data_IF_000143456802
#
_entry.id   IF_000143456802
#
_cell.length_a   1.000
_cell.length_b   1.000
_cell.length_c   1.000
_cell.angle_alpha   90.00
_cell.angle_beta   90.00
_cell.angle_gamma   90.00
#
_symmetry.space_group_name_H-M   'P 1'
#
loop_
_entity.id
_entity.type
_entity.pdbx_description
1 polymer ?
#
# COMPACT_ATOMS: atom_id res chain seq x y z
N UNK A 1 -13.92 22.14 -14.30
CA UNK A 1 -15.48 21.82 -13.15
C UNK A 1 -15.36 21.35 -11.49
N UNK A 2 -16.43 21.02 -11.00
CA UNK A 2 -16.46 21.36 -9.70
C UNK A 2 -16.60 19.77 -9.21
N UNK A 3 -16.16 19.36 -8.15
CA UNK A 3 -16.18 18.34 -7.57
C UNK A 3 -16.00 18.04 -6.31
N UNK A 4 -17.02 17.13 -5.70
CA UNK A 4 -16.87 16.75 -3.70
C UNK A 4 -15.42 16.51 -3.82
N UNK A 5 -14.94 16.45 -2.55
CA UNK A 5 -13.69 16.13 -2.28
C UNK A 5 -13.92 16.21 -0.74
N UNK A 6 -12.86 15.32 0.16
CA UNK A 6 -12.65 15.49 1.48
C UNK A 6 -11.33 15.99 1.54
N UNK A 7 -11.27 17.54 2.21
CA UNK A 7 -9.92 18.20 2.47
C UNK A 7 -9.13 18.12 3.12
N UNK A 8 -8.01 17.71 3.66
CA UNK A 8 -7.57 17.79 4.53
C UNK A 8 -6.63 19.22 4.45
N UNK A 9 -6.57 20.46 5.43
CA UNK A 9 -6.81 21.48 6.16
C UNK A 9 -5.33 21.99 6.78
N UNK A 10 -5.30 21.01 7.72
CA UNK A 10 -4.25 21.14 8.85
C UNK A 10 -3.46 19.95 8.93
N UNK A 11 -2.77 19.51 9.23
CA UNK A 11 -2.31 18.63 10.23
C UNK A 11 -3.17 18.30 11.67
N UNK A 12 -3.64 17.10 11.98
CA UNK A 12 -4.44 16.86 12.68
C UNK A 12 -5.65 16.97 13.68
N UNK A 13 -6.22 17.96 12.23
CA UNK A 13 -7.74 18.51 12.13
C UNK A 13 -8.57 17.06 11.56
N UNK A 14 -9.65 17.19 11.53
CA UNK A 14 -10.50 16.16 10.74
C UNK A 14 -11.09 16.63 9.41
N UNK A 15 -10.74 15.68 8.38
CA UNK A 15 -11.10 16.03 7.27
C UNK A 15 -12.55 16.85 6.83
N UNK A 16 -12.82 17.88 6.40
CA UNK A 16 -13.80 18.94 5.51
C UNK A 16 -14.41 18.41 4.41
N UNK A 17 -15.72 17.74 4.00
CA UNK A 17 -16.27 17.55 2.63
C UNK A 17 -16.32 18.86 2.26
N UNK A 18 -15.95 19.29 1.13
CA UNK A 18 -15.97 20.41 0.14
C UNK A 18 -16.21 20.20 -1.38
N UNK A 19 -17.00 21.55 -1.88
CA UNK A 19 -17.26 21.71 -3.27
C UNK A 19 -15.93 22.11 -4.26
N UNK A 20 -14.32 21.15 -4.96
CA UNK A 20 -13.58 22.26 -4.78
C UNK A 20 -13.50 22.54 -6.37
N UNK A 21 -12.95 22.95 -6.82
CA UNK A 21 -12.24 23.16 -8.38
C UNK A 21 -11.32 22.68 -8.41
N UNK A 22 -11.97 21.67 -9.96
CA UNK A 22 -10.93 21.16 -10.35
C UNK A 22 -10.70 21.25 -12.07
N UNK A 23 -9.58 21.91 -12.16
CA UNK A 23 -9.19 21.94 -13.63
C UNK A 23 -8.87 20.23 -14.46
N UNK A 24 -9.07 20.67 -16.01
CA UNK A 24 -9.43 19.62 -16.69
C UNK A 24 -7.92 19.04 -17.15
N UNK A 25 -7.58 17.69 -17.23
CA UNK A 25 -6.09 17.21 -17.97
C UNK A 25 -5.13 18.07 -18.73
N UNK A 26 -4.15 18.51 -18.21
CA UNK A 26 -3.29 19.08 -19.27
C UNK A 26 -2.51 18.07 -19.98
N UNK A 27 -1.26 18.37 -20.26
CA UNK A 27 -0.29 17.39 -21.20
C UNK A 27 0.11 16.30 -20.69
N UNK A 28 -0.34 14.74 -20.96
CA UNK A 28 0.28 13.53 -20.41
C UNK A 28 -0.81 13.26 -19.28
N UNK A 29 -2.12 13.94 -19.21
CA UNK A 29 -2.77 13.40 -17.85
C UNK A 29 -4.09 13.34 -18.19
N UNK A 30 -4.82 12.63 -17.47
CA UNK A 30 -6.05 12.01 -16.95
C UNK A 30 -7.04 12.34 -16.34
N UNK A 31 -8.07 12.57 -16.66
CA UNK A 31 -9.31 13.02 -15.38
C UNK A 31 -10.08 11.56 -15.12
N UNK A 32 -10.18 11.30 -13.95
CA UNK A 32 -10.43 9.83 -13.49
C UNK A 32 -11.64 10.27 -12.94
N UNK A 33 -12.90 9.47 -13.47
CA UNK A 33 -14.20 9.23 -12.17
C UNK A 33 -13.81 8.38 -11.25
N UNK A 34 -13.67 8.72 -9.76
CA UNK A 34 -13.18 7.69 -8.57
C UNK A 34 -14.53 6.92 -8.17
N UNK A 35 -14.54 5.45 -8.75
CA UNK A 35 -15.59 4.96 -7.67
C UNK A 35 -15.58 4.29 -6.67
N UNK A 36 -14.49 4.27 -6.29
CA UNK A 36 -14.15 3.70 -4.91
C UNK A 36 -13.35 3.80 -4.60
N UNK A 37 -12.79 3.80 -3.25
CA UNK A 37 -11.13 4.16 -2.41
C UNK A 37 -10.90 3.90 -1.43
N UNK A 38 -10.11 3.24 -0.88
CA UNK A 38 -9.68 2.73 0.58
C UNK A 38 -9.25 3.94 1.35
N UNK A 39 -9.32 3.42 2.60
CA UNK A 39 -8.92 4.19 3.62
C UNK A 39 -7.87 3.69 4.45
N UNK A 40 -6.40 4.19 4.43
CA UNK A 40 -5.36 3.24 4.94
C UNK A 40 -4.72 4.21 5.73
N UNK A 41 -3.84 3.48 6.51
CA UNK A 41 -3.10 4.22 7.60
C UNK A 41 -1.74 5.31 7.06
N UNK A 42 -1.46 4.98 5.84
CA UNK A 42 -0.53 6.35 5.45
C UNK A 42 -1.15 7.42 5.19
N UNK A 43 -3.03 7.21 5.08
CA UNK A 43 -3.46 8.71 4.65
C UNK A 43 -3.67 9.30 5.97
N UNK A 44 -3.84 8.58 7.65
CA UNK A 44 -3.90 8.63 8.60
C UNK A 44 -2.48 9.18 9.01
N UNK A 45 -0.85 8.82 8.72
CA UNK A 45 -0.11 9.17 8.99
C UNK A 45 -0.02 10.36 8.84
N UNK A 46 -0.09 10.73 7.68
CA UNK A 46 -0.07 12.39 7.05
C UNK A 46 -0.65 13.39 7.93
N UNK A 47 -2.62 12.88 8.14
CA UNK A 47 -3.04 13.25 8.20
C UNK A 47 -3.24 13.68 9.92
N UNK A 48 -2.52 12.87 10.99
CA UNK A 48 -1.99 13.36 11.82
C UNK A 48 -0.79 14.37 12.57
N UNK A 49 -0.29 14.59 11.41
CA UNK A 49 1.12 15.72 11.27
C UNK A 49 2.78 14.48 11.63
N UNK A 50 2.40 13.13 11.46
CA UNK A 50 3.33 12.77 11.45
C UNK A 50 4.16 12.18 10.50
N UNK A 51 4.06 12.35 9.60
CA UNK A 51 4.26 12.69 7.82
C UNK A 51 5.04 13.92 7.73
N UNK A 52 6.32 14.05 7.75
CA UNK A 52 7.73 15.01 7.73
C UNK A 52 7.29 15.50 6.38
N UNK A 53 6.85 14.96 5.41
CA UNK A 53 7.07 15.24 4.10
C UNK A 53 5.29 15.47 3.84
N UNK A 54 4.40 15.53 4.49
CA UNK A 54 3.06 15.98 4.61
C UNK A 54 2.70 17.88 4.40
N UNK A 55 1.82 17.47 3.08
CA UNK A 55 1.76 19.37 2.89
C UNK A 55 0.32 19.17 2.67
N UNK A 56 -0.18 20.90 3.42
CA UNK A 56 -1.74 21.11 3.78
C UNK A 56 -2.05 22.22 2.99
N UNK A 57 -2.92 22.87 2.53
CA UNK A 57 -4.24 21.94 2.48
C UNK A 57 -3.98 20.92 1.47
N UNK A 58 -4.34 19.55 2.01
CA UNK A 58 -4.37 18.38 0.30
C UNK A 58 -5.56 18.02 0.55
N UNK A 59 -5.55 17.03 -1.04
CA UNK A 59 -7.01 16.15 -0.92
C UNK A 59 -5.98 15.03 -0.90
N UNK A 60 -6.35 14.18 0.02
CA UNK A 60 -5.86 12.47 0.74
C UNK A 60 -6.17 11.47 -0.60
N UNK A 61 -5.75 10.34 -0.02
CA UNK A 61 -6.29 9.16 -0.46
C UNK A 61 -5.52 8.81 -1.63
N UNK A 62 -5.05 7.50 -1.67
CA UNK A 62 -4.11 6.68 -2.67
C UNK A 62 -4.50 5.47 -3.08
N UNK A 63 -5.54 4.83 -2.58
CA UNK A 63 -6.22 3.36 -2.64
C UNK A 63 -7.44 3.21 -3.61
N UNK A 64 -7.31 4.06 -4.56
CA UNK A 64 -8.42 4.55 -5.82
C UNK A 64 -9.15 3.39 -6.45
N UNK A 65 -9.94 3.43 -7.58
CA UNK A 65 -10.21 2.73 -8.87
C UNK A 65 -11.19 3.54 -9.16
N UNK A 66 -11.31 3.69 -10.74
CA UNK A 66 -12.22 4.60 -11.45
C UNK A 66 -12.32 4.57 -12.51
N UNK A 67 -13.02 5.17 -13.60
CA UNK A 67 -12.75 5.77 -14.86
C UNK A 67 -12.37 6.82 -15.19
N UNK A 68 -11.40 6.31 -16.55
CA UNK A 68 -11.21 7.40 -17.28
C UNK A 68 -12.55 8.18 -17.97
N UNK A 69 -12.62 9.51 -17.47
CA UNK A 69 -13.86 9.78 -18.52
C UNK A 69 -13.21 11.38 -19.49
N UNK A 70 -12.11 11.85 -19.44
CA UNK A 70 -11.10 12.65 -20.29
C UNK A 70 -9.45 12.50 -20.02
N UNK A 71 -9.18 12.58 -21.32
CA UNK A 71 -7.29 12.51 -21.42
C UNK A 71 -6.84 14.00 -21.91
N UNK A 72 -5.61 14.48 -21.76
CA UNK A 72 -4.81 15.43 -22.02
C UNK A 72 -4.15 15.03 -23.02
N UNK A 73 -3.62 15.99 -23.78
CA UNK A 73 -2.53 15.97 -24.57
C UNK A 73 -1.59 15.19 -25.04
N UNK A 74 -1.29 14.51 -25.74
CA UNK A 74 0.18 13.30 -25.05
C UNK A 74 -0.48 12.13 -24.68
N UNK A 75 -1.71 12.04 -24.43
CA UNK A 75 -1.78 10.95 -23.41
C UNK A 75 -2.01 9.59 -24.58
N UNK A 76 -1.37 8.55 -24.72
CA UNK A 76 -1.22 7.36 -25.55
C UNK A 76 -1.36 6.25 -25.21
N UNK A 77 -1.95 5.83 -24.04
CA UNK A 77 -2.28 4.80 -23.53
C UNK A 77 -3.52 4.14 -22.73
N UNK A 78 -4.03 5.30 -22.35
CA UNK A 78 -5.89 5.46 -21.68
C UNK A 78 -6.34 6.38 -22.53
N UNK A 79 -7.75 5.94 -22.56
CA UNK A 79 -9.01 6.87 -23.32
C UNK A 79 -10.06 6.35 -22.76
N UNK A 80 -11.13 7.14 -22.98
CA UNK A 80 -12.53 8.09 -22.09
C UNK A 80 -12.94 5.92 -21.95
N UNK A 81 -13.34 6.01 -21.40
CA UNK A 81 -14.44 4.41 -20.65
C UNK A 81 -13.03 3.41 -20.24
N UNK A 82 -11.93 3.84 -20.02
CA UNK A 82 -10.96 2.65 -19.76
C UNK A 82 -11.03 2.95 -17.75
N UNK A 83 -11.20 1.51 -17.33
CA UNK A 83 -10.88 1.25 -15.72
C UNK A 83 -9.58 1.54 -15.66
N UNK A 84 -9.08 2.20 -14.51
CA UNK A 84 -7.92 2.45 -14.03
C UNK A 84 -7.89 2.34 -12.33
N UNK A 85 -6.53 1.89 -12.01
CA UNK A 85 -6.45 2.36 -10.35
C UNK A 85 -5.08 3.11 -10.36
N UNK A 86 -5.43 4.41 -9.82
CA UNK A 86 -4.19 5.32 -9.52
C UNK A 86 -3.05 4.62 -8.36
N UNK A 87 -1.68 5.36 -8.76
CA UNK A 87 -0.53 4.37 -8.67
C UNK A 87 -0.22 5.89 -8.11
N UNK A 88 0.60 5.88 -6.19
CA UNK A 88 1.11 6.45 -6.28
C UNK A 88 2.83 6.18 -6.30
N UNK A 89 3.14 5.05 -7.17
CA UNK A 89 4.43 4.45 -7.39
C UNK A 89 4.51 4.81 -8.67
N UNK A 90 4.45 5.72 -9.81
CA UNK A 90 4.30 5.55 -10.73
C UNK A 90 5.57 4.53 -11.88
N UNK A 91 5.29 4.38 -13.23
CA UNK A 91 6.06 3.55 -13.90
C UNK A 91 5.50 4.05 -15.48
N UNK A 92 7.24 5.02 -15.67
CA UNK A 92 7.16 5.62 -16.93
C UNK A 92 7.93 4.75 -18.64
N UNK A 93 8.29 3.46 -18.05
CA UNK A 93 8.98 2.66 -18.89
C UNK A 93 9.83 3.12 -19.54
N UNK A 94 10.78 4.06 -19.25
CA UNK A 94 11.51 4.89 -20.41
C UNK A 94 12.76 5.30 -19.32
N UNK A 95 12.87 5.94 -17.99
CA UNK A 95 13.87 6.17 -17.20
C UNK A 95 14.92 5.27 -16.86
N UNK A 96 15.73 5.77 -16.23
CA UNK A 96 17.25 4.59 -15.98
C UNK A 96 16.29 3.98 -15.34
N UNK A 97 15.64 3.98 -14.50
CA UNK A 97 15.24 3.19 -12.85
C UNK A 97 14.04 1.91 -13.32
N UNK A 98 13.20 2.47 -14.27
CA UNK A 98 12.24 1.47 -14.71
C UNK A 98 12.61 0.59 -15.62
N UNK A 99 13.92 1.20 -17.15
CA UNK A 99 14.94 0.21 -17.38
C UNK A 99 16.25 -0.68 -16.39
N UNK A 100 15.96 -0.27 -15.29
CA UNK A 100 17.37 -0.97 -14.72
C UNK A 100 16.67 -2.61 -14.22
N UNK A 101 15.87 -2.82 -14.17
CA UNK A 101 14.87 -3.70 -13.70
C UNK A 101 15.18 -4.32 -12.39
N UNK A 102 16.31 -2.87 -11.40
CA UNK A 102 16.54 -3.36 -10.41
C UNK A 102 15.50 -2.55 -9.38
N UNK A 103 14.66 -1.80 -9.45
CA UNK A 103 13.89 -1.03 -8.43
C UNK A 103 12.69 -0.62 -9.51
N UNK A 104 11.83 -0.80 -8.72
CA UNK A 104 10.19 -0.27 -8.67
C UNK A 104 10.29 1.45 -8.84
N UNK A 105 10.70 1.84 -8.00
CA UNK A 105 11.05 3.59 -8.25
C UNK A 105 11.00 4.02 -8.89
N UNK A 106 10.11 4.76 -10.21
CA UNK A 106 10.27 5.61 -11.22
C UNK A 106 10.23 7.01 -10.36
N UNK A 107 11.35 7.66 -11.06
CA UNK A 107 11.66 8.91 -10.77
C UNK A 107 11.48 10.53 -11.82
N UNK A 108 10.75 9.64 -12.98
CA UNK A 108 9.90 11.13 -13.61
C UNK A 108 9.67 11.89 -13.25
N UNK A 109 8.86 11.83 -12.11
CA UNK A 109 8.05 12.97 -11.64
C UNK A 109 7.96 13.14 -9.91
N UNK A 110 9.06 12.54 -9.63
CA UNK A 110 8.92 12.42 -8.18
C UNK A 110 9.02 13.80 -7.81
N UNK A 111 10.23 14.95 -8.01
CA UNK A 111 10.28 15.94 -8.30
C UNK A 111 9.49 16.84 -7.65
N UNK A 112 8.06 16.48 -8.65
CA UNK A 112 6.49 17.78 -8.07
C UNK A 112 5.76 16.53 -7.51
N UNK A 113 6.34 15.24 -7.58
CA UNK A 113 4.96 14.49 -6.91
C UNK A 113 4.51 14.42 -5.18
N UNK A 114 6.48 14.85 -5.13
CA UNK A 114 6.57 14.82 -3.52
C UNK A 114 6.51 16.09 -2.69
N UNK A 115 5.85 16.87 -3.42
CA UNK A 115 5.77 18.52 -3.22
C UNK A 115 4.02 18.57 -3.52
N UNK A 116 3.24 17.61 -3.64
CA UNK A 116 1.70 18.11 -3.80
C UNK A 116 1.63 18.46 -5.36
N UNK A 117 2.40 18.62 -6.48
CA UNK A 117 1.87 19.17 -7.65
C UNK A 117 2.11 18.36 -8.72
N UNK A 118 1.37 18.69 -9.93
CA UNK A 118 1.53 17.99 -10.96
C UNK A 118 3.02 17.96 -11.87
N UNK A 119 3.01 17.47 -12.71
CA UNK A 119 4.38 17.50 -13.69
C UNK A 119 4.90 19.00 -13.93
N UNK A 120 3.69 19.76 -13.96
CA UNK A 120 4.08 21.14 -14.43
C UNK A 120 4.25 22.01 -13.07
N UNK A 121 4.35 21.27 -11.92
CA UNK A 121 4.90 21.89 -10.60
C UNK A 121 3.77 22.92 -9.97
N UNK A 122 2.65 22.82 -11.03
CA UNK A 122 1.29 23.36 -10.70
C UNK A 122 0.09 22.30 -10.57
N UNK A 123 -1.16 22.62 -8.93
CA UNK A 123 -2.37 22.19 -8.78
C UNK A 123 -3.02 21.81 -10.02
N UNK A 124 -4.17 20.63 -10.05
CA UNK A 124 -5.67 20.69 -10.46
C UNK A 124 -6.09 21.46 -9.92
N UNK A 125 -6.15 21.40 -8.32
CA UNK A 125 -7.14 21.46 -6.96
C UNK A 125 -7.47 22.68 -6.96
N UNK A 126 -8.26 23.52 -6.81
CA UNK A 126 -8.52 24.55 -5.93
C UNK A 126 -9.82 25.52 -5.18
N UNK A 127 -9.51 26.09 -4.49
CA UNK A 127 -11.10 26.78 -3.76
C UNK A 127 -10.95 27.94 -3.37
N UNK A 128 -11.83 28.86 -4.06
CA UNK A 128 -11.69 30.17 -3.59
C UNK A 128 -10.80 30.85 -4.60
N UNK A 129 -10.48 30.44 -5.44
CA UNK A 129 -8.71 30.97 -6.30
C UNK A 129 -7.27 29.98 -5.32
N UNK A 130 -7.60 29.43 -4.15
CA UNK A 130 -6.20 28.50 -3.40
C UNK A 130 -5.94 27.71 -3.95
N UNK A 131 -4.72 27.08 -4.35
CA UNK A 131 -4.42 25.99 -4.81
C UNK A 131 -4.38 24.73 -3.25
N UNK A 132 -5.12 23.09 -3.68
CA UNK A 132 -5.23 22.35 -2.86
C UNK A 132 -4.35 21.18 -3.54
N UNK A 133 -3.22 20.61 -2.58
CA UNK A 133 -2.33 19.83 -3.08
C UNK A 133 -2.74 18.69 -3.48
N UNK A 134 -2.23 18.01 -4.63
CA UNK A 134 -2.44 16.32 -4.00
C UNK A 134 -2.09 15.61 -3.67
N UNK A 135 -2.46 14.73 -3.17
CA UNK A 135 -1.71 13.36 -2.33
C UNK A 135 -0.93 12.41 -3.26
N UNK A 136 0.31 12.37 -3.09
CA UNK A 136 0.86 10.99 -3.91
C UNK A 136 1.24 10.62 -5.47
N UNK A 137 0.24 12.10 -6.39
CA UNK A 137 0.09 12.01 -7.35
C UNK A 137 -1.40 11.44 -7.47
N UNK A 138 -2.39 10.80 -6.59
CA UNK A 138 -3.57 10.19 -6.69
C UNK A 138 -4.75 10.91 -6.39
N UNK A 139 -5.06 11.59 -5.10
CA UNK A 139 -5.91 12.48 -4.27
C UNK A 139 -7.67 11.73 -4.67
N UNK A 140 -7.27 10.38 -4.28
CA UNK A 140 -8.67 9.98 -4.10
C UNK A 140 -9.65 9.64 -3.31
N UNK A 141 -9.63 10.98 -2.45
CA UNK A 141 -10.74 11.26 -1.50
C UNK A 141 -11.27 12.48 -2.28
N UNK A 142 -11.52 12.36 -3.45
CA UNK A 142 -12.57 13.16 -4.06
C UNK A 142 -13.34 12.38 -5.37
N UNK A 143 -14.32 12.42 -5.86
CA UNK A 143 -15.26 12.21 -6.91
C UNK A 143 -14.67 11.81 -8.24
N UNK A 144 -13.63 13.16 -8.81
CA UNK A 144 -13.23 13.11 -10.11
C UNK A 144 -11.49 13.44 -9.05
N UNK A 145 -10.76 12.91 -10.11
CA UNK A 145 -8.88 13.73 -10.20
C UNK A 145 -8.46 13.35 -11.58
N UNK A 146 -7.17 14.56 -11.20
CA UNK A 146 -6.46 14.59 -12.91
C UNK A 146 -5.41 13.62 -12.21
N UNK A 147 -4.62 12.67 -12.76
CA UNK A 147 -3.52 12.02 -12.60
C UNK A 147 -2.59 11.93 -13.57
N UNK A 148 -1.44 12.19 -13.82
CA UNK A 148 -0.59 11.36 -14.82
C UNK A 148 -0.79 10.36 -15.78
N UNK A 149 -0.79 10.17 -16.63
CA UNK A 149 -0.76 8.53 -17.77
C UNK A 149 -0.02 7.52 -17.04
N UNK A 150 1.23 7.54 -16.59
CA UNK A 150 2.13 7.05 -15.67
C UNK A 150 1.82 6.77 -14.52
N UNK A 151 0.84 7.31 -13.98
CA UNK A 151 0.18 7.10 -12.77
C UNK A 151 -0.90 6.29 -12.61
N UNK A 152 -1.28 5.66 -13.61
CA UNK A 152 -2.45 4.93 -13.84
C UNK A 152 -1.80 3.12 -14.14
N UNK A 153 -2.64 2.43 -13.80
CA UNK A 153 -2.77 1.21 -14.08
C UNK A 153 -3.98 1.18 -15.38
N UNK A 154 -4.40 0.48 -16.12
CA UNK A 154 -5.48 -0.20 -16.94
C UNK A 154 -5.15 -1.52 -16.42
N UNK A 155 -6.99 -1.80 -16.10
CA UNK A 155 -7.45 -3.01 -15.36
C UNK A 155 -8.47 -2.90 -16.13
N UNK A 156 -9.13 -4.64 -16.21
CA UNK A 156 -10.44 -4.89 -16.86
C UNK A 156 -11.61 -4.42 -16.46
N UNK A 157 -12.73 -4.29 -17.12
CA UNK A 157 -13.59 -3.22 -17.22
C UNK A 157 -14.57 -4.47 -16.37
N UNK A 158 -14.70 -5.34 -16.01
CA UNK A 158 -15.37 -6.39 -15.37
C UNK A 158 -14.72 -6.21 -13.62
N UNK A 159 -13.81 -5.63 -13.56
CA UNK A 159 -13.55 -6.04 -11.99
C UNK A 159 -14.47 -4.58 -10.90
N UNK A 160 -14.47 -5.40 -9.98
CA UNK A 160 -15.43 -4.78 -8.99
C UNK A 160 -14.62 -3.63 -8.20
N UNK A 161 -14.68 -2.55 -8.33
CA UNK A 161 -13.99 -0.86 -7.71
C UNK A 161 -13.62 -1.21 -6.54
N UNK A 162 -15.17 -1.58 -5.85
CA UNK A 162 -15.08 -1.55 -3.94
C UNK A 162 -14.05 -2.43 -3.88
N UNK A 163 -13.37 -2.84 -4.60
CA UNK A 163 -12.35 -4.37 -4.18
C UNK A 163 -11.22 -4.15 -4.39
N UNK A 164 -10.91 -3.84 -5.79
CA UNK A 164 -10.05 -3.71 -6.46
C UNK A 164 -9.03 -2.50 -6.42
N UNK A 165 -9.75 -1.45 -5.73
CA UNK A 165 -9.05 -0.01 -5.54
C UNK A 165 -8.04 -0.23 -4.36
N UNK A 166 -8.43 -1.46 -3.39
CA UNK A 166 -6.92 -1.96 -2.20
C UNK A 166 -6.05 -2.53 -2.99
N UNK A 167 -6.22 -2.81 -4.40
CA UNK A 167 -5.00 -3.22 -5.07
C UNK A 167 -3.78 -2.04 -5.13
N UNK A 168 -4.05 -0.84 -5.35
CA UNK A 168 -3.29 0.04 -5.57
C UNK A 168 -2.26 0.24 -4.55
N UNK A 169 -2.86 -0.13 -3.24
CA UNK A 169 -1.34 0.07 -2.12
C UNK A 169 -1.23 -1.39 -1.23
N UNK A 170 -2.29 -1.39 -0.36
CA UNK A 170 -2.08 -3.24 0.71
C UNK A 170 -1.82 -3.95 -0.18
N UNK A 171 -2.91 -4.87 -0.52
CA UNK A 171 -2.73 -5.67 -1.26
C UNK A 171 -1.58 -5.83 -2.24
N UNK A 172 -1.07 -5.21 -3.18
CA UNK A 172 0.43 -5.51 -4.05
C UNK A 172 1.52 -5.21 -3.04
N UNK A 173 1.43 -3.75 -2.14
CA UNK A 173 2.58 -4.57 -1.09
C UNK A 173 2.59 -5.10 -0.82
N UNK A 174 1.45 -6.07 -0.11
CA UNK A 174 1.91 -7.43 0.80
C UNK A 174 1.93 -8.45 -0.21
N UNK A 175 1.37 -8.71 -1.35
CA UNK A 175 1.64 -10.18 -2.30
C UNK A 175 3.16 -9.95 -3.12
N UNK A 176 3.29 -8.54 -3.33
CA UNK A 176 4.58 -8.32 -4.13
C UNK A 176 5.47 -8.23 -3.18
N UNK A 177 5.69 -8.10 -2.19
CA UNK A 177 6.85 -8.25 -0.94
C UNK A 177 7.33 -9.94 -0.99
N UNK A 178 5.91 -10.57 -0.97
CA UNK A 178 6.51 -12.04 -1.22
C UNK A 178 7.03 -12.43 -3.07
N UNK A 179 6.67 -12.28 -3.88
CA UNK A 179 6.58 -12.44 -5.10
C UNK A 179 8.10 -11.98 -5.86
N UNK A 180 7.94 -10.19 -5.62
CA UNK A 180 8.62 -9.65 -6.49
C UNK A 180 9.68 -8.66 -5.33
N UNK A 181 9.49 -8.69 -4.25
CA UNK A 181 11.03 -8.36 -3.86
C UNK A 181 11.46 -9.39 -2.77
N UNK A 182 11.29 -10.16 -2.39
CA UNK A 182 11.45 -11.99 -1.70
C UNK A 182 11.67 -12.24 -2.44
N UNK A 183 10.95 -12.61 -3.10
CA UNK A 183 10.84 -13.98 -4.45
C UNK A 183 11.19 -15.37 -3.64
N UNK A 184 10.01 -15.68 -2.55
CA UNK A 184 10.44 -17.03 -1.48
C UNK A 184 9.87 -17.98 -2.54
N UNK A 185 10.86 -18.87 -1.92
CA UNK A 185 10.92 -20.14 -2.55
C UNK A 185 9.63 -21.08 -1.83
N UNK A 186 9.47 -22.15 -2.93
CA UNK A 186 8.00 -23.43 -2.43
C UNK A 186 9.14 -23.93 -1.24
N UNK A 187 8.45 -24.87 -0.58
CA UNK A 187 8.70 -25.01 0.95
C UNK A 187 9.51 -23.92 1.82
N UNK A 188 9.39 -22.87 1.78
CA UNK A 188 9.86 -22.20 2.57
C UNK A 188 9.27 -22.06 3.99
N UNK A 189 10.09 -21.34 5.31
CA UNK A 189 9.38 -20.58 6.07
C UNK A 189 9.23 -19.69 6.50
N UNK A 190 7.96 -19.06 6.22
CA UNK A 190 7.74 -17.62 6.26
C UNK A 190 7.23 -17.22 7.68
N UNK A 191 8.03 -16.06 8.18
CA UNK A 191 7.10 -15.16 9.14
C UNK A 191 6.63 -13.77 8.98
N UNK A 192 5.27 -13.57 9.86
CA UNK A 192 5.10 -12.25 9.54
C UNK A 192 4.59 -12.11 10.85
N UNK A 193 5.04 -10.40 10.94
CA UNK A 193 4.62 -9.95 12.39
C UNK A 193 3.52 -8.36 11.28
N UNK A 194 2.55 -8.52 12.65
CA UNK A 194 1.50 -7.77 12.02
C UNK A 194 -0.02 -8.72 11.33
N UNK A 195 -0.50 -8.76 11.63
CA UNK A 195 -1.67 -9.58 11.20
C UNK A 195 -2.77 -8.75 10.80
N UNK A 196 -2.77 -6.88 10.35
CA UNK A 196 -3.42 -6.40 9.80
C UNK A 196 -3.47 -6.86 8.23
N UNK A 197 -3.93 -5.62 7.31
CA UNK A 197 -4.35 -5.43 5.76
C UNK A 197 -3.13 -5.78 5.12
N UNK A 198 -1.94 -5.82 5.53
CA UNK A 198 -0.68 -5.94 4.58
C UNK A 198 -0.32 -7.23 4.90
N UNK A 199 -0.17 -7.36 6.13
CA UNK A 199 0.48 -8.64 6.70
C UNK A 199 -0.52 -9.79 6.24
N UNK A 200 -1.59 -9.51 6.51
CA UNK A 200 -3.05 -10.77 5.49
C UNK A 200 -2.29 -10.95 3.57
N UNK A 201 -1.83 -9.91 3.39
CA UNK A 201 -1.60 -10.14 2.03
C UNK A 201 -0.25 -10.46 1.95
N UNK A 202 0.84 -10.75 2.65
CA UNK A 202 1.74 -11.64 2.76
C UNK A 202 1.53 -12.92 2.86
N UNK A 203 0.56 -13.28 4.01
CA UNK A 203 0.23 -14.34 4.46
C UNK A 203 -0.29 -15.04 2.94
N UNK A 204 -1.49 -14.87 2.31
CA UNK A 204 -2.04 -15.36 1.26
C UNK A 204 -0.95 -15.11 -0.27
N UNK A 205 0.05 -14.40 0.04
CA UNK A 205 1.20 -14.29 -1.12
C UNK A 205 2.01 -15.25 -1.10
N UNK A 206 2.12 -15.74 0.57
CA UNK A 206 3.41 -16.68 0.70
C UNK A 206 2.58 -18.23 0.27
N UNK A 207 1.29 -18.24 0.47
CA UNK A 207 0.64 -19.71 0.24
C UNK A 207 0.46 -19.68 -1.04
N UNK A 208 0.35 -18.84 -1.78
CA UNK A 208 0.38 -18.80 -3.33
C UNK A 208 1.98 -19.32 -3.59
N UNK A 209 2.85 -18.75 -3.14
CA UNK A 209 4.19 -19.74 -3.77
C UNK A 209 4.32 -21.02 -3.27
N UNK A 210 3.35 -21.58 -2.27
CA UNK A 210 3.63 -22.69 -1.75
C UNK A 210 4.52 -22.97 -0.49
N UNK A 211 4.69 -21.72 0.35
CA UNK A 211 5.72 -22.07 1.38
C UNK A 211 5.22 -22.94 2.50
N UNK A 212 6.03 -23.83 3.03
CA UNK A 212 5.68 -24.82 3.81
C UNK A 212 4.82 -24.13 5.49
N UNK A 213 5.45 -23.71 6.02
CA UNK A 213 5.06 -23.01 7.17
C UNK A 213 4.74 -21.22 7.16
N UNK A 214 3.42 -20.92 7.54
CA UNK A 214 3.40 -19.31 7.19
C UNK A 214 3.19 -19.33 8.77
N UNK A 215 3.81 -18.60 9.39
CA UNK A 215 3.38 -17.93 11.28
C UNK A 215 3.34 -16.68 11.00
N UNK A 216 2.49 -16.34 11.50
CA UNK A 216 1.93 -15.50 11.84
C UNK A 216 1.92 -14.64 13.21
N UNK A 217 2.29 -13.58 13.64
CA UNK A 217 2.52 -12.83 15.07
C UNK A 217 1.95 -11.67 15.18
N UNK A 218 1.00 -11.08 16.37
CA UNK A 218 0.08 -10.48 16.37
C UNK A 218 -0.51 -10.62 17.84
N UNK A 219 -0.16 -9.55 18.45
CA UNK A 219 -0.62 -8.81 19.54
C UNK A 219 -2.50 -9.38 20.12
N UNK A 220 -3.22 -9.21 18.94
CA UNK A 220 -4.21 -9.63 19.18
C UNK A 220 -4.85 -10.66 18.46
N UNK A 221 -5.36 -11.74 19.45
CA UNK A 221 -5.44 -13.38 19.13
C UNK A 221 -6.88 -12.94 17.98
N UNK A 222 -7.70 -12.29 18.37
CA UNK A 222 -8.82 -12.17 17.26
C UNK A 222 -8.78 -12.65 15.77
N UNK A 223 -6.68 -11.72 15.25
CA UNK A 223 -6.65 -12.03 13.92
C UNK A 223 -6.31 -13.58 13.50
N UNK A 224 -6.47 -14.57 14.41
CA UNK A 224 -5.63 -15.34 14.29
C UNK A 224 -6.63 -16.10 13.01
N UNK A 225 -8.06 -16.34 13.51
CA UNK A 225 -8.97 -16.86 12.35
C UNK A 225 -9.06 -16.59 11.23
N UNK A 226 -8.82 -14.71 10.86
CA UNK A 226 -8.99 -14.15 9.33
C UNK A 226 -7.56 -14.47 8.64
N UNK A 227 -6.52 -15.04 9.95
CA UNK A 227 -5.24 -15.09 8.96
C UNK A 227 -4.78 -16.55 9.00
N UNK A 228 -5.88 -17.74 9.37
CA UNK A 228 -5.65 -19.12 9.25
C UNK A 228 -6.79 -18.86 7.81
N UNK A 229 -8.00 -17.93 7.57
CA UNK A 229 -8.35 -17.92 6.31
C UNK A 229 -7.56 -17.55 4.89
N UNK A 230 -6.83 -16.93 5.73
CA UNK A 230 -5.79 -16.43 4.58
C UNK A 230 -4.72 -17.54 3.89
N UNK A 231 -4.08 -18.43 5.08
CA UNK A 231 -3.29 -19.69 4.61
C UNK A 231 -2.18 -19.57 6.05
N UNK A 232 -1.94 -19.11 6.84
CA UNK A 232 -1.40 -18.67 8.53
C UNK A 232 -1.35 -20.23 8.75
N UNK A 233 -0.53 -21.11 8.78
CA UNK A 233 -0.19 -22.34 9.84
C UNK A 233 -0.09 -22.03 11.38
N UNK A 234 0.67 -21.12 11.55
CA UNK A 234 0.78 -20.88 12.75
C UNK A 234 0.58 -20.24 13.41
N UNK A 235 0.48 -19.44 15.21
CA UNK A 235 -0.11 -18.24 15.28
C UNK A 235 0.82 -17.86 16.55
N UNK A 236 1.25 -17.05 16.88
CA UNK A 236 2.31 -16.64 18.07
C UNK A 236 1.86 -15.14 18.72
N UNK A 237 1.44 -15.42 19.87
CA UNK A 237 0.99 -14.36 20.10
C UNK A 237 2.40 -13.87 21.23
N UNK A 238 2.64 -12.76 20.92
CA UNK A 238 3.86 -12.14 21.52
C UNK A 238 3.23 -11.86 23.03
N UNK A 239 2.27 -11.48 24.10
CA UNK A 239 1.95 -11.02 25.33
C UNK A 239 1.95 -12.25 25.88
N UNK A 240 1.80 -13.64 25.19
CA UNK A 240 1.55 -15.21 26.15
C UNK A 240 3.38 -15.71 25.39
N UNK A 241 3.91 -15.67 24.83
CA UNK A 241 5.20 -15.92 24.07
C UNK A 241 6.34 -15.58 25.02
N UNK A 242 7.11 -16.04 26.02
CA UNK A 242 8.52 -15.60 26.68
C UNK A 242 9.26 -14.62 25.69
N UNK A 243 9.82 -15.35 24.73
CA UNK A 243 10.52 -15.09 23.76
C UNK A 243 9.88 -15.82 21.88
N UNK A 244 9.50 -15.07 21.47
CA UNK A 244 8.92 -14.62 19.86
C UNK A 244 10.04 -15.47 19.11
N UNK A 245 11.14 -14.96 18.95
CA UNK A 245 12.66 -15.31 18.36
C UNK A 245 12.95 -16.50 18.65
N UNK A 246 13.36 -16.71 19.99
CA UNK A 246 13.36 -18.54 19.80
C UNK A 246 12.46 -19.58 19.83
N UNK A 247 10.88 -18.90 19.96
CA UNK A 247 9.99 -20.05 19.41
C UNK A 247 9.99 -20.20 18.48
N UNK A 248 10.35 -18.90 17.28
CA UNK A 248 9.82 -19.19 15.40
C UNK A 248 11.35 -20.17 15.50
N UNK A 249 12.50 -19.93 16.05
CA UNK A 249 14.01 -20.42 15.43
C UNK A 249 13.75 -21.87 16.09
N UNK A 250 12.83 -22.04 17.32
CA UNK A 250 12.49 -23.73 17.41
C UNK A 250 11.59 -24.26 16.54
N UNK A 251 10.68 -23.82 15.96
CA UNK A 251 9.40 -23.83 15.18
C UNK A 251 9.94 -24.33 13.69
N UNK A 252 11.12 -23.72 13.31
CA UNK A 252 11.47 -23.59 11.77
C UNK A 252 12.83 -24.38 12.21
N UNK A 253 13.59 -25.27 12.65
CA UNK A 253 14.69 -26.13 12.68
C UNK A 253 15.68 -25.29 12.63
N UNK A 254 15.64 -23.93 13.79
CA UNK A 254 17.07 -22.80 13.31
C UNK A 254 17.09 -22.10 12.54
N UNK A 255 15.81 -21.39 12.45
CA UNK A 255 15.61 -20.23 11.90
C UNK A 255 14.14 -19.99 10.43
N UNK A 256 13.59 -18.72 10.44
CA UNK A 256 12.98 -18.76 9.41
C UNK A 256 13.86 -19.08 7.79
N UNK A 257 13.26 -18.70 6.64
CA UNK A 257 14.07 -18.72 5.89
C UNK A 257 13.86 -17.16 5.08
N UNK A 258 12.46 -16.59 5.58
CA UNK A 258 11.86 -15.36 5.20
C UNK A 258 11.14 -14.65 6.62
N UNK A 259 11.13 -13.47 6.34
CA UNK A 259 10.39 -12.65 7.59
C UNK A 259 9.98 -11.40 7.50
N UNK A 260 8.93 -10.97 7.57
CA UNK A 260 7.83 -9.68 6.88
C UNK A 260 7.47 -8.91 8.25
N UNK A 261 7.90 -7.73 8.28
CA UNK A 261 8.03 -6.56 9.23
C UNK A 261 6.81 -5.84 8.58
N UNK A 262 5.24 -5.87 9.45
CA UNK A 262 4.27 -5.32 8.87
C UNK A 262 3.53 -4.08 9.37
N UNK A 263 4.52 -4.00 10.59
CA UNK A 263 3.62 -2.58 11.49
C UNK A 263 4.33 -1.51 11.63
N UNK A 264 5.84 -1.59 11.72
CA UNK A 264 6.46 -0.54 11.27
C UNK A 264 7.50 -0.11 12.76
N UNK A 265 7.36 -1.32 13.24
CA UNK A 265 8.18 -0.95 14.72
C UNK A 265 9.18 -1.36 15.03
N UNK A 266 10.37 -0.82 15.31
CA UNK A 266 12.14 -0.80 14.94
C UNK A 266 12.38 -2.32 16.03
N UNK A 267 12.03 -1.98 17.04
CA UNK A 267 12.22 -3.81 18.00
C UNK A 267 11.85 -4.74 17.25
N UNK A 268 10.25 -5.12 16.85
CA UNK A 268 9.51 -6.14 16.12
C UNK A 268 10.51 -6.00 14.65
N UNK A 269 11.12 -4.77 14.00
CA UNK A 269 12.20 -5.23 12.82
C UNK A 269 13.09 -5.96 13.27
N UNK A 270 14.38 -5.81 14.31
CA UNK A 270 15.33 -6.28 14.76
C UNK A 270 14.63 -7.62 15.70
N UNK A 271 13.49 -8.29 15.72
CA UNK A 271 13.13 -9.59 15.88
C UNK A 271 12.72 -10.43 14.57
N UNK A 272 12.46 -9.75 13.43
CA UNK A 272 12.04 -10.09 12.40
C UNK A 272 13.10 -10.47 12.08
N UNK A 273 14.38 -10.07 11.88
CA UNK A 273 16.31 -10.23 11.56
C UNK A 273 16.59 -11.49 11.96
N UNK A 274 16.46 -11.23 13.43
CA UNK A 274 16.89 -12.15 14.46
C UNK A 274 16.18 -13.71 14.55
N UNK A 275 14.80 -14.11 14.20
CA UNK A 275 14.41 -14.87 14.16
C UNK A 275 14.64 -16.04 12.74
N UNK A 276 15.76 -15.04 11.60
CA UNK A 276 15.59 -15.67 10.58
C UNK A 276 16.68 -16.49 10.93
N UNK A 277 16.86 -17.67 9.60
CA UNK A 277 18.09 -18.72 9.78
C UNK A 277 19.57 -17.94 9.31
N UNK A 278 20.73 -18.14 10.07
CA UNK A 278 21.98 -18.17 9.85
C UNK A 278 22.42 -18.45 8.47
N UNK A 279 22.99 -17.37 7.66
CA UNK A 279 23.88 -17.82 6.86
C UNK A 279 22.95 -17.57 5.14
N UNK A 280 21.50 -17.75 5.40
CA UNK A 280 20.67 -17.24 4.45
C UNK A 280 19.23 -16.30 4.58
N UNK A 281 18.62 -16.83 5.66
CA UNK A 281 17.52 -15.87 5.97
C UNK A 281 17.27 -14.36 5.99
N UNK A 282 16.02 -14.01 5.03
CA UNK A 282 15.59 -13.01 4.58
C UNK A 282 15.01 -11.97 5.51
N UNK A 283 14.82 -10.57 5.87
CA UNK A 283 13.66 -9.97 7.00
C UNK A 283 13.68 -8.76 5.75
N UNK A 284 12.45 -8.44 5.24
CA UNK A 284 11.57 -7.77 4.56
C UNK A 284 11.29 -6.84 5.30
N UNK A 285 11.48 -5.57 5.55
CA UNK A 285 10.85 -4.19 6.36
C UNK A 285 9.55 -4.01 5.55
N UNK A 286 8.54 -3.65 5.65
CA UNK A 286 7.45 -3.18 5.09
C UNK A 286 6.47 -1.83 5.86
N UNK A 287 6.96 -2.24 6.67
CA UNK A 287 5.96 -1.56 7.66
C UNK A 287 7.09 0.12 7.89
N UNK A 288 6.03 1.03 7.96
CA UNK A 288 6.62 2.50 7.92
C UNK A 288 6.64 2.73 9.54
N UNK A 289 8.16 3.27 10.05
CA UNK A 289 8.25 3.65 11.07
C UNK A 289 7.98 5.07 11.10
N UNK A 290 8.58 5.64 12.65
CA UNK A 290 8.31 7.23 12.86
C UNK A 290 9.57 7.77 12.37
N UNK A 291 9.54 9.05 11.96
CA UNK A 291 10.07 9.71 11.14
C UNK A 291 11.31 9.89 12.29
N UNK A 292 12.52 9.74 12.20
CA UNK A 292 13.90 9.93 12.60
C UNK A 292 14.20 8.25 13.53
N UNK A 293 13.21 7.40 13.87
CA UNK A 293 13.60 6.33 14.26
C UNK A 293 14.58 5.42 13.14
N UNK A 294 15.26 4.87 14.01
CA UNK A 294 16.43 4.29 13.70
C UNK A 294 16.50 2.47 14.00
N UNK A 295 16.73 1.48 12.87
CA UNK A 295 17.03 0.10 13.25
C UNK A 295 18.24 0.26 14.10
N UNK A 296 18.42 -0.92 15.02
CA UNK A 296 19.82 -1.41 15.21
C UNK A 296 19.75 -2.54 15.57
N UNK A 297 20.96 -3.49 15.21
CA UNK A 297 21.29 -4.85 15.70
C UNK A 297 22.38 -5.39 15.75
N UNK A 298 22.98 -6.76 16.25
CA UNK A 298 24.20 -6.93 16.44
C UNK A 298 25.00 -6.81 14.80
N UNK A 299 26.24 -6.50 14.67
CA UNK A 299 26.56 -6.44 13.25
C UNK A 299 27.21 -8.34 13.00
N UNK A 300 27.18 -8.80 13.95
CA UNK A 300 27.44 -10.42 14.04
C UNK A 300 26.52 -11.12 13.14
N UNK A 301 24.78 -10.49 13.43
CA UNK A 301 23.57 -10.61 12.57
C UNK A 301 23.74 -10.70 11.34
N UNK A 302 24.20 -9.96 10.57
CA UNK A 302 24.28 -9.80 9.09
C UNK A 302 25.82 -10.96 8.68
N UNK A 303 27.00 -10.63 9.55
CA UNK A 303 28.14 -11.13 9.37
C UNK A 303 27.59 -12.94 8.98
N UNK A 304 26.99 -13.58 9.60
CA UNK A 304 26.90 -14.70 9.75
C UNK A 304 25.66 -14.84 8.32
N UNK A 305 25.29 -14.01 7.34
CA UNK A 305 24.21 -14.34 6.21
C UNK A 305 23.60 -14.33 5.96
N UNK A 306 22.61 -13.34 7.87
CA UNK A 306 21.28 -12.85 7.22
C UNK A 306 21.16 -11.24 6.36
N UNK A 307 20.12 -11.13 5.96
CA UNK A 307 20.20 -9.82 4.82
C UNK A 307 18.89 -9.32 5.60
N UNK A 308 19.45 -7.83 5.33
CA UNK A 308 17.84 -6.63 6.25
C UNK A 308 17.55 -5.82 5.08
N UNK A 309 16.26 -5.98 4.32
CA UNK A 309 16.05 -5.42 3.09
C UNK A 309 14.85 -4.32 3.12
N UNK A 310 14.65 -3.73 2.76
CA UNK A 310 13.02 -3.10 2.23
C UNK A 310 12.62 -3.22 0.89
N UNK A 311 10.80 -2.78 1.26
CA UNK A 311 9.60 -3.52 0.21
C UNK A 311 9.25 -2.40 -0.15
N UNK A 312 9.48 -1.16 -0.67
CA UNK A 312 8.56 -0.54 -0.98
C UNK A 312 7.07 -0.79 -2.30
N UNK A 313 5.87 -0.88 -2.21
CA UNK A 313 4.74 -1.17 -3.30
C UNK A 313 4.94 -2.51 -3.32
N UNK A 314 5.53 -3.06 -2.68
CA UNK A 314 5.70 -5.08 -2.75
C UNK A 314 6.91 -5.03 -3.39
N UNK A 315 7.85 -4.40 -4.62
CA UNK A 315 8.82 -4.65 -5.23
C UNK A 315 7.73 -4.08 -6.65
N UNK A 316 6.51 -4.16 -6.54
CA UNK A 316 5.45 -4.23 -7.82
C UNK A 316 6.02 -3.28 -8.96
N UNK A 317 5.92 -2.87 -9.69
CA UNK A 317 5.89 -2.24 -11.51
C UNK A 317 4.23 -1.52 -11.80
N UNK A 318 3.84 -0.63 -11.02
CA UNK A 318 2.67 -0.55 -10.75
C UNK A 318 1.69 -0.89 -12.58
N UNK A 319 2.33 -0.21 -13.39
CA UNK A 319 1.51 -0.21 -14.80
C UNK A 319 1.66 -1.65 -15.16
N UNK A 320 2.97 -2.36 -14.63
CA UNK A 320 3.15 -3.89 -15.17
C UNK A 320 2.23 -4.97 -14.64
N UNK A 321 2.42 -4.73 -13.43
CA UNK A 321 1.73 -6.04 -12.14
C UNK A 321 0.70 -5.65 -11.79
N UNK A 322 0.01 -4.84 -11.23
CA UNK A 322 -0.97 -4.70 -11.04
C UNK A 322 -2.22 -5.13 -11.59
N UNK A 323 -2.57 -4.87 -13.21
CA UNK A 323 -3.07 -5.32 -13.60
C UNK A 323 -3.34 -6.61 -13.84
N UNK A 324 -2.15 -7.23 -13.51
CA UNK A 324 -2.12 -9.34 -13.35
C UNK A 324 -2.27 -9.45 -11.62
N UNK A 325 -2.66 -8.32 -10.68
CA UNK A 325 -2.81 -8.91 -9.43
C UNK A 325 -4.53 -8.57 -9.20
N UNK A 326 -5.09 -7.81 -10.28
CA UNK A 326 -6.55 -7.73 -10.62
C UNK A 326 -7.14 -8.93 -11.40
N UNK A 327 -5.98 -9.51 -11.89
CA UNK A 327 -6.19 -10.89 -12.83
C UNK A 327 -6.45 -12.06 -11.64
N UNK A 328 -5.40 -12.22 -11.04
CA UNK A 328 -6.02 -13.37 -9.79
C UNK A 328 -6.67 -12.70 -8.99
N UNK A 329 -7.40 -11.74 -8.51
CA UNK A 329 -8.39 -11.60 -7.63
C UNK A 329 -9.57 -12.37 -8.65
N UNK A 330 -9.92 -11.99 -9.75
CA UNK A 330 -10.89 -12.48 -10.81
C UNK A 330 -11.01 -13.43 -11.03
N UNK A 331 -9.61 -14.02 -10.89
CA UNK A 331 -9.56 -15.76 -11.23
C UNK A 331 -9.89 -16.61 -9.40
N UNK A 332 -10.47 -15.95 -8.67
CA UNK A 332 -10.14 -16.47 -7.20
C UNK A 332 -9.16 -16.78 -6.52
N UNK A 333 -7.77 -16.55 -6.98
CA UNK A 333 -6.39 -16.62 -6.87
C UNK A 333 -6.10 -16.31 -5.40
N UNK A 334 -6.66 -15.27 -5.57
CA UNK A 334 -6.19 -14.39 -4.31
C UNK A 334 -7.72 -14.07 -3.57
N UNK A 335 -7.47 -13.46 -2.54
CA UNK A 335 -9.08 -12.99 -1.68
C UNK A 335 -8.75 -11.41 -1.07
N UNK A 336 -9.58 -10.75 -1.72
CA UNK A 336 -9.87 -9.40 -1.17
C UNK A 336 -11.18 -9.33 -0.33
N UNK A 337 -12.08 -9.84 -0.46
CA UNK A 337 -13.35 -9.78 -0.81
C UNK A 337 -13.61 -9.71 0.94
N UNK A 338 -13.08 -10.79 2.01
CA UNK A 338 -12.95 -10.63 3.69
C UNK A 338 -11.71 -9.61 4.12
N UNK A 339 -10.99 -8.56 3.32
CA UNK A 339 -10.05 -7.47 3.90
C UNK A 339 -10.91 -6.26 4.07
N UNK A 340 -11.92 -6.34 2.96
CA UNK A 340 -12.92 -5.37 3.10
C UNK A 340 -14.30 -5.38 4.14
N UNK A 341 -14.10 -4.76 5.77
CA UNK A 341 -15.29 -4.65 6.66
C UNK A 341 -15.72 -3.95 6.81
N UNK A 342 -15.55 -2.57 6.22
CA UNK A 342 -16.33 -1.48 6.08
C UNK A 342 -16.85 -0.57 4.51
N UNK A 343 -17.69 -0.46 4.29
CA UNK A 343 -17.99 0.58 3.44
C UNK A 343 -18.72 2.09 3.68
N UNK A 344 -18.55 2.78 3.43
CA UNK A 344 -19.35 4.18 3.67
C UNK A 344 -19.38 5.50 2.44
N UNK A 345 -20.12 6.06 2.57
CA UNK A 345 -20.13 7.30 1.00
C UNK A 345 -18.73 7.95 2.13
N UNK A 346 -18.46 8.99 1.25
CA UNK A 346 -17.38 9.63 1.44
C UNK A 346 -17.44 11.00 2.20
N UNK A 347 -18.73 11.34 2.73
CA UNK A 347 -19.35 11.99 3.79
C UNK A 347 -18.72 11.48 5.38
N UNK A 348 -18.72 9.94 5.57
CA UNK A 348 -18.42 9.07 6.73
C UNK A 348 -16.88 8.88 6.67
N UNK A 349 -16.10 9.49 5.76
CA UNK A 349 -14.80 9.24 5.60
C UNK A 349 -13.95 9.07 7.51
N UNK A 350 -14.05 10.15 8.23
CA UNK A 350 -13.42 10.05 9.67
C UNK A 350 -14.36 9.28 10.38
N UNK A 351 -15.25 9.16 10.48
CA UNK A 351 -15.76 7.62 10.82
C UNK A 351 -14.66 6.74 10.40
N UNK A 352 -14.89 6.43 9.40
CA UNK A 352 -13.64 5.60 8.59
C UNK A 352 -12.56 5.04 9.02
N UNK A 353 -11.85 6.72 9.42
CA UNK A 353 -10.30 6.46 10.38
C UNK A 353 -10.59 6.07 11.87
N UNK A 354 -11.76 6.20 12.27
CA UNK A 354 -11.89 5.99 13.54
C UNK A 354 -11.84 4.27 13.69
N UNK A 355 -13.02 3.67 12.76
CA UNK A 355 -12.92 2.52 12.98
C UNK A 355 -11.49 1.93 12.65
N UNK A 356 -10.92 2.34 11.44
CA UNK A 356 -9.43 2.05 11.77
C UNK A 356 -8.17 2.12 12.96
N UNK A 357 -8.36 3.06 13.71
CA UNK A 357 -7.72 3.48 14.70
C UNK A 357 -8.07 2.22 15.72
N UNK A 358 -9.30 2.30 16.16
CA UNK A 358 -10.48 1.25 17.30
C UNK A 358 -9.75 -0.25 16.50
N UNK A 359 -8.85 -0.15 15.13
CA UNK A 359 -9.01 -2.03 14.89
C UNK A 359 -9.65 -2.66 14.77
N UNK A 360 -10.87 -1.92 14.85
CA UNK A 360 -12.60 -2.94 13.98
C UNK A 360 -12.62 -2.93 12.94
N UNK A 361 -11.48 -2.05 12.01
CA UNK A 361 -11.73 -2.33 10.49
C UNK A 361 -9.78 -2.71 10.10
N UNK A 362 -10.53 -4.10 9.20
CA UNK A 362 -9.45 -4.52 8.57
C UNK A 362 -8.63 -3.08 7.43
N UNK A 363 -9.88 -2.78 6.55
CA UNK A 363 -10.14 -1.92 5.56
C UNK A 363 -11.02 -1.22 5.41
N UNK A 364 -11.31 -0.17 5.31
CA UNK A 364 -12.74 0.58 5.31
C UNK A 364 -12.87 1.12 3.72
N UNK A 365 -13.60 1.42 3.02
CA UNK A 365 -13.63 1.77 1.33
C UNK A 365 -14.69 2.65 1.16
N UNK A 366 -14.88 3.51 0.93
CA UNK A 366 -15.44 4.91 -0.13
C UNK A 366 -16.30 4.45 -1.07
N UNK A 367 -17.33 4.68 -1.28
CA UNK A 367 -17.70 4.20 -2.16
C UNK A 367 -18.51 6.03 -2.83
N UNK A 368 -18.44 6.03 -4.58
CA UNK A 368 -19.09 7.38 -4.86
C UNK A 368 -20.03 7.11 -5.52
#
# INVERSE_FOLDING_TARGET
>A
MKTKAAVAWKAGQPLTIETVDLQGPKFGEVLVEIKATGICHTDYYTLSGADPEGIFPAILGHEGAGIVVDVGPGVTTLKKGDHVIPLYTPECRQCKFCLSRKTNLCQLIRGTQGKGLMPDATSRFSLDGQPIFHYMGTSTFSNYTVAPEISLAKIREDAPFDKVCYIGCGVTTGIGAVLFTAKVEVGANVVVFGLGGIGLNVIQGAKMVGADKIIGVDLNPEREAMARKFGMTHFINPKTTENVVDAIVQLTDGGADYSFECIGNTQVMRQALECTHKGWGRSIIIGVAEAGAEISTRPFQLVTGRKWEGSAFGGARGRTDVPKIVDWYMDGKINIDDLITHTMPLEDINKGFELMKSGESIRGVVLY
#
